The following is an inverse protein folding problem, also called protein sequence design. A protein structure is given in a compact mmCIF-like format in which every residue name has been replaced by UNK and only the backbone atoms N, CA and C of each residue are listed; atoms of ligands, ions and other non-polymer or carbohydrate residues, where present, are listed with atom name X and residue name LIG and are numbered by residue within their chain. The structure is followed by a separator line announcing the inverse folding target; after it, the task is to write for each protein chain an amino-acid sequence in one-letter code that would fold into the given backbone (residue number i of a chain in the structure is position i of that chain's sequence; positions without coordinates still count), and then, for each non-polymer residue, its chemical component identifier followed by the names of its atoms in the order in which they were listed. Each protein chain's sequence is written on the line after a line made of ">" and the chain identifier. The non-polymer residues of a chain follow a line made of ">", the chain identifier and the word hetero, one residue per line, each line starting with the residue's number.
data_IF_066363970774
#
_entry.id   IF_066363970774
#
_cell.length_a   1.000
_cell.length_b   1.000
_cell.length_c   1.000
_cell.angle_alpha   90.00
_cell.angle_beta   90.00
_cell.angle_gamma   90.00
#
_symmetry.space_group_name_H-M   'P 1'
#
loop_
_entity.id
_entity.type
_entity.pdbx_description
1 polymer ?
#
# COMPACT_ATOMS: atom_id res chain seq x y z
N UNK A 1 12.68 5.83 8.72
CA UNK A 1 11.48 6.34 8.55
C UNK A 1 11.24 6.53 6.92
N UNK A 2 10.11 6.21 6.83
CA UNK A 2 9.47 6.60 5.58
C UNK A 2 8.73 7.34 4.27
N UNK A 3 9.81 7.65 3.66
CA UNK A 3 9.52 8.78 3.13
C UNK A 3 8.20 9.33 2.54
N UNK A 4 7.65 8.19 2.23
CA UNK A 4 5.95 8.20 1.22
C UNK A 4 4.75 8.41 2.62
N UNK A 5 5.30 8.06 4.42
CA UNK A 5 4.74 8.92 5.08
C UNK A 5 4.35 10.51 4.84
N UNK A 6 5.01 11.11 4.94
CA UNK A 6 5.02 12.88 5.09
C UNK A 6 5.91 13.27 3.42
N UNK A 7 5.90 12.82 2.86
CA UNK A 7 5.95 13.44 1.40
C UNK A 7 5.64 13.08 0.46
N UNK A 8 5.14 13.87 -1.03
CA UNK A 8 4.61 13.27 -1.94
C UNK A 8 5.66 12.76 -2.98
N UNK A 9 5.34 12.17 -4.07
CA UNK A 9 6.07 12.06 -5.23
C UNK A 9 6.92 12.67 -6.07
N UNK A 10 6.64 14.11 -5.84
CA UNK A 10 7.42 15.07 -6.31
C UNK A 10 9.01 15.18 -5.45
N UNK A 11 8.19 15.80 -4.04
CA UNK A 11 8.99 15.66 -2.96
C UNK A 11 9.96 14.30 -2.81
N UNK A 12 9.41 13.54 -2.99
CA UNK A 12 10.81 12.13 -3.27
C UNK A 12 11.64 12.19 -4.00
N UNK A 13 11.11 12.38 -5.36
CA UNK A 13 12.02 12.67 -6.39
C UNK A 13 12.80 13.93 -6.14
N UNK A 14 12.69 15.10 -5.61
CA UNK A 14 13.48 16.22 -5.41
C UNK A 14 14.91 16.28 -4.72
N UNK A 15 14.15 15.50 -3.33
CA UNK A 15 14.76 14.64 -2.00
C UNK A 15 16.27 13.55 -2.72
N UNK A 16 15.80 12.50 -3.81
CA UNK A 16 16.59 11.39 -4.13
C UNK A 16 17.74 11.96 -4.77
N UNK A 17 16.81 13.44 -5.54
CA UNK A 17 18.02 14.22 -6.45
C UNK A 17 18.36 13.52 -7.90
N UNK A 18 16.89 12.54 -8.51
CA UNK A 18 16.64 12.19 -9.69
C UNK A 18 15.63 12.88 -10.75
N UNK A 19 16.06 12.26 -11.81
CA UNK A 19 14.97 13.09 -12.86
C UNK A 19 13.88 12.52 -13.00
N UNK A 20 13.51 11.27 -12.89
CA UNK A 20 12.27 11.22 -12.59
C UNK A 20 12.21 10.09 -11.67
N UNK A 21 10.90 10.10 -10.68
CA UNK A 21 10.44 8.57 -9.76
C UNK A 21 8.81 8.90 -10.92
N UNK A 22 8.40 7.47 -10.49
CA UNK A 22 7.19 7.06 -10.87
C UNK A 22 6.75 6.06 -9.93
N UNK A 23 6.29 5.17 -9.42
CA UNK A 23 5.90 4.16 -8.56
C UNK A 23 4.48 2.93 -9.21
N UNK A 24 4.93 1.90 -9.23
CA UNK A 24 4.22 0.66 -10.13
C UNK A 24 2.36 1.03 -9.35
N UNK A 25 1.14 0.64 -9.94
CA UNK A 25 0.21 0.56 -9.67
C UNK A 25 -0.30 -0.75 -8.64
N UNK A 26 -1.23 -1.04 -7.45
CA UNK A 26 -0.95 -1.94 -6.94
C UNK A 26 -1.83 -2.80 -8.17
N UNK A 27 -2.39 -2.73 -8.80
CA UNK A 27 -3.33 -3.53 -9.98
C UNK A 27 -1.78 -3.82 -10.77
N UNK A 28 -0.65 -2.95 -11.00
CA UNK A 28 -0.05 -3.31 -11.57
C UNK A 28 0.89 -4.67 -10.94
N UNK A 29 0.70 -4.06 -9.54
CA UNK A 29 2.00 -5.76 -8.90
C UNK A 29 1.61 -6.45 -8.70
N UNK A 30 -0.12 -6.50 -8.85
CA UNK A 30 -1.19 -7.62 -8.44
C UNK A 30 -0.69 -8.20 -9.80
N UNK A 31 -1.34 -7.96 -11.06
CA UNK A 31 -0.54 -8.62 -12.18
C UNK A 31 0.81 -8.77 -12.52
N UNK A 32 1.66 -8.38 -11.94
CA UNK A 32 3.59 -9.15 -11.99
C UNK A 32 3.51 -10.05 -10.98
N UNK A 33 2.21 -10.76 -10.30
CA UNK A 33 3.05 -11.71 -8.80
C UNK A 33 1.70 -12.60 -9.26
N UNK A 34 1.13 -12.70 -10.85
CA UNK A 34 0.25 -13.70 -11.04
C UNK A 34 -1.52 -13.46 -11.37
N UNK A 35 -1.73 -12.20 -10.79
CA UNK A 35 -3.41 -11.82 -10.70
C UNK A 35 -3.23 -11.24 -12.24
N UNK A 36 -3.77 -12.20 -13.09
CA UNK A 36 -4.16 -11.57 -14.33
C UNK A 36 -4.89 -10.07 -14.37
N UNK A 37 -6.11 -10.15 -13.52
CA UNK A 37 -7.12 -8.79 -13.20
C UNK A 37 -6.79 -8.15 -12.77
N UNK A 38 -5.72 -8.13 -12.19
CA UNK A 38 -5.27 -7.25 -10.84
C UNK A 38 -5.45 -6.74 -9.41
N UNK A 39 -5.63 -6.29 -8.85
CA UNK A 39 -5.90 -6.43 -7.24
C UNK A 39 -7.95 -6.65 -6.93
N UNK A 40 -8.23 -7.79 -6.48
CA UNK A 40 -9.86 -7.07 -6.21
C UNK A 40 -9.64 -6.44 -4.53
N UNK A 41 -10.39 -5.29 -5.16
CA UNK A 41 -10.40 -4.62 -3.85
C UNK A 41 -11.52 -5.08 -2.31
N UNK A 42 -12.04 -6.20 -2.77
CA UNK A 42 -12.84 -6.73 -2.06
C UNK A 42 -12.41 -7.71 -1.54
N UNK A 43 -11.53 -8.51 -2.23
CA UNK A 43 -11.35 -9.77 -1.66
C UNK A 43 -9.45 -9.60 -2.64
N UNK A 44 -8.74 -9.07 -1.36
CA UNK A 44 -7.14 -9.07 -1.69
C UNK A 44 -6.55 -10.08 -1.99
N UNK A 45 -5.49 -11.14 -2.59
CA UNK A 45 -5.48 -12.17 -3.08
C UNK A 45 -3.95 -11.98 -1.99
N UNK A 46 -3.12 -10.88 -1.44
CA UNK A 46 -2.19 -10.71 -0.61
C UNK A 46 -2.50 -9.60 0.09
N UNK A 47 -1.14 -9.63 1.16
CA UNK A 47 -1.06 -8.91 2.06
C UNK A 47 -0.14 -7.50 1.55
N UNK A 48 -1.13 -6.57 1.42
CA UNK A 48 -0.61 -5.18 0.65
C UNK A 48 -0.93 -4.03 1.48
N UNK A 49 -0.96 -4.05 2.85
CA UNK A 49 -1.22 -3.04 3.76
C UNK A 49 -0.23 -2.06 3.72
N UNK A 50 0.92 -2.33 3.51
CA UNK A 50 2.02 -1.25 3.52
C UNK A 50 2.06 -0.13 2.70
N UNK A 51 0.98 -0.41 1.26
CA UNK A 51 0.57 0.31 0.30
C UNK A 51 -0.65 0.73 0.66
N UNK A 52 -1.70 -0.23 0.90
CA UNK A 52 -2.80 0.49 1.19
C UNK A 52 -4.03 0.62 1.77
N UNK A 53 -2.86 0.41 2.97
CA UNK A 53 -3.23 0.61 4.42
C UNK A 53 -4.50 -0.31 5.32
N UNK A 54 -4.86 -1.55 4.42
CA UNK A 54 -5.97 -1.93 4.31
C UNK A 54 -5.58 -3.40 5.50
N UNK A 55 -5.30 -3.48 6.45
CA UNK A 55 -4.87 -4.61 7.25
C UNK A 55 -6.10 -5.79 7.42
N UNK A 56 -5.39 -7.30 7.56
CA UNK A 56 -6.06 -7.80 7.20
C UNK A 56 -6.43 -8.92 8.80
N UNK A 57 -5.72 -8.13 9.47
CA UNK A 57 -5.64 -8.03 11.13
C UNK A 57 -5.55 -6.91 11.43
N UNK A 58 -5.89 -6.58 12.87
CA UNK A 58 -5.44 -5.81 13.80
C UNK A 58 -4.14 -6.03 13.84
N UNK A 59 -3.61 -4.78 13.78
CA UNK A 59 -2.49 -4.21 14.01
C UNK A 59 -1.99 -4.20 15.58
N UNK A 60 -0.94 -4.80 16.80
CA UNK A 60 -0.58 -4.80 18.22
C UNK A 60 -0.67 -3.70 18.90
N UNK A 61 -0.15 -2.69 17.97
CA UNK A 61 -0.11 -1.29 18.64
C UNK A 61 -1.07 -0.45 18.22
N UNK A 62 -2.40 -0.25 17.73
CA UNK A 62 -3.35 0.16 17.08
C UNK A 62 -4.35 -0.81 17.84
N UNK A 63 -4.62 -1.56 18.37
CA UNK A 63 -5.61 -2.46 19.50
C UNK A 63 -6.33 -1.49 20.11
N UNK A 64 -5.40 -0.39 21.38
CA UNK A 64 -6.34 0.66 22.10
C UNK A 64 -6.65 1.43 21.22
N UNK A 65 -5.75 1.91 20.01
CA UNK A 65 -6.46 3.07 19.60
C UNK A 65 -7.86 2.70 18.74
N UNK A 66 -8.25 2.02 19.19
CA UNK A 66 -9.75 1.45 17.89
C UNK A 66 -9.34 1.28 16.70
N UNK A 67 -8.78 0.92 16.32
CA UNK A 67 -8.09 0.14 14.89
C UNK A 67 -9.49 -0.95 14.50
N UNK A 68 -10.24 -0.39 13.44
CA UNK A 68 -11.32 -1.31 12.63
C UNK A 68 -10.64 -2.04 11.59
N UNK A 69 -10.92 -3.61 11.78
CA UNK A 69 -10.19 -4.48 10.67
C UNK A 69 -11.49 -4.33 9.20
N UNK A 70 -11.20 -3.64 8.15
CA UNK A 70 -11.76 -3.95 7.02
C UNK A 70 -11.86 -5.58 6.51
N UNK A 71 -12.76 -6.37 7.51
CA UNK A 71 -12.95 -7.52 6.91
C UNK A 71 -13.57 -7.81 5.28
N UNK A 72 -13.00 -8.28 4.50
CA UNK A 72 -13.10 -8.74 3.14
C UNK A 72 -14.89 -9.33 3.39
N UNK A 73 -15.78 -9.12 2.65
CA UNK A 73 -16.96 -9.18 2.88
C UNK A 73 -17.13 -10.47 1.75
#
# INVERSE_FOLDING_TARGET
>A
KLLAATMSEDEMREHLGVDSLKFISLDGLYRAVGEVNGRDPNAPAYCDACFSGEYPVAPADQIEKGFAVKAAE
#
